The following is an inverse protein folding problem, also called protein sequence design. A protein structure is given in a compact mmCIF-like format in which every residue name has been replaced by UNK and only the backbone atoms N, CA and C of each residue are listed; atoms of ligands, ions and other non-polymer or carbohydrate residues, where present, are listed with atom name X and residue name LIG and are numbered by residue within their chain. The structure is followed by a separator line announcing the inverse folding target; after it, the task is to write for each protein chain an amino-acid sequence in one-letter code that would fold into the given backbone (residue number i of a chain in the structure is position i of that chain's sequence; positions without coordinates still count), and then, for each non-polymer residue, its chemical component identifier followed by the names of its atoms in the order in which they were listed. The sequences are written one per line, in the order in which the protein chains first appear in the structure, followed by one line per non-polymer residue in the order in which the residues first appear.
data_IF_270722084704
#
_entry.id   IF_270722084704
#
_cell.length_a   1.000
_cell.length_b   1.000
_cell.length_c   1.000
_cell.angle_alpha   90.00
_cell.angle_beta   90.00
_cell.angle_gamma   90.00
#
_symmetry.space_group_name_H-M   'P 1'
#
loop_
_entity.id
_entity.type
_entity.pdbx_description
1 polymer ?
#
# COMPACT_ATOMS: atom_id res chain seq x y z
N UNK A 1 -4.35 17.49 -5.39
CA UNK A 1 -3.14 17.34 -6.85
C UNK A 1 -3.02 16.47 -7.79
N UNK A 2 -2.74 17.65 -8.71
CA UNK A 2 -3.20 16.95 -10.41
C UNK A 2 -1.90 16.37 -10.86
N UNK A 3 -2.57 15.54 -11.31
CA UNK A 3 -1.60 14.76 -12.43
C UNK A 3 -2.17 15.17 -13.75
N UNK A 4 -0.78 15.46 -14.67
CA UNK A 4 -1.14 16.04 -16.02
C UNK A 4 -1.18 14.23 -16.65
N UNK A 5 -1.86 13.67 -16.35
CA UNK A 5 -2.04 12.21 -17.48
C UNK A 5 -4.07 11.32 -17.37
N UNK A 6 -3.89 10.81 -18.34
CA UNK A 6 -4.98 10.26 -18.20
C UNK A 6 -5.35 9.30 -16.83
N UNK A 7 -6.57 9.35 -16.38
CA UNK A 7 -6.74 8.38 -15.60
C UNK A 7 -5.91 6.85 -15.04
N UNK A 8 -6.38 6.55 -16.67
CA UNK A 8 -5.03 5.31 -16.74
C UNK A 8 -3.63 5.47 -16.33
N UNK A 9 -2.79 6.32 -16.84
CA UNK A 9 -1.53 6.66 -16.84
C UNK A 9 -1.07 7.45 -15.02
N UNK A 10 -2.03 7.76 -14.77
CA UNK A 10 -2.09 8.69 -13.49
C UNK A 10 -2.27 7.26 -12.50
N UNK A 11 -2.96 6.59 -12.38
CA UNK A 11 -3.18 5.29 -12.07
C UNK A 11 -1.71 4.81 -11.95
N UNK A 12 -0.75 4.45 -13.01
CA UNK A 12 0.53 3.88 -13.40
C UNK A 12 0.98 4.75 -12.73
N UNK A 13 1.63 6.04 -13.00
CA UNK A 13 2.04 6.58 -11.57
C UNK A 13 2.26 6.44 -10.54
N UNK A 14 0.82 6.76 -10.27
CA UNK A 14 0.33 6.15 -8.72
C UNK A 14 0.82 4.58 -8.07
N UNK A 15 0.94 3.63 -8.93
CA UNK A 15 1.51 2.18 -8.39
C UNK A 15 3.23 2.69 -8.40
N UNK A 16 3.57 2.73 -9.51
CA UNK A 16 5.14 2.75 -9.36
C UNK A 16 5.24 3.84 -8.18
N UNK A 17 4.61 5.12 -7.83
CA UNK A 17 4.65 6.13 -6.53
C UNK A 17 5.03 4.79 -5.53
N UNK A 18 4.20 3.77 -5.18
CA UNK A 18 3.51 2.96 -3.98
C UNK A 18 5.02 1.75 -4.03
N UNK A 19 4.94 1.18 -5.19
CA UNK A 19 6.59 0.66 -5.48
C UNK A 19 7.30 0.90 -4.94
N UNK A 20 7.97 2.57 -5.19
CA UNK A 20 9.28 3.25 -4.33
C UNK A 20 9.00 3.60 -2.68
N UNK A 21 7.74 3.72 -2.54
CA UNK A 21 7.70 3.98 -1.26
C UNK A 21 8.28 3.12 -0.14
N UNK A 22 9.06 3.82 0.50
CA UNK A 22 9.68 2.94 1.54
C UNK A 22 9.11 2.67 2.17
N UNK A 23 8.36 1.34 3.09
CA UNK A 23 7.95 1.21 4.10
C UNK A 23 6.55 1.09 3.63
N UNK A 24 5.89 1.04 2.58
CA UNK A 24 4.45 0.38 2.08
C UNK A 24 5.22 -1.19 1.92
N UNK A 25 4.26 -1.97 2.36
CA UNK A 25 4.82 -3.35 2.28
C UNK A 25 3.64 -3.68 0.91
N UNK A 26 2.13 -3.33 0.96
CA UNK A 26 1.60 -3.78 -0.02
C UNK A 26 0.18 -3.28 -0.22
N UNK A 27 -0.58 -3.01 -1.31
CA UNK A 27 -1.64 -2.01 -2.01
C UNK A 27 -1.89 -2.88 -3.07
N UNK A 28 -3.53 -1.89 -3.15
CA UNK A 28 -4.31 -2.70 -3.87
C UNK A 28 -5.15 -1.61 -5.12
N UNK A 29 -5.52 -1.72 -6.32
CA UNK A 29 -6.10 -0.55 -6.92
C UNK A 29 -7.61 -1.84 -7.07
N UNK A 30 -8.40 -0.08 -6.71
CA UNK A 30 -9.56 -0.49 -6.49
C UNK A 30 -10.41 0.73 -7.75
N UNK A 31 -11.66 0.42 -8.09
CA UNK A 31 -12.06 1.34 -9.05
C UNK A 31 -11.98 2.53 -9.04
N UNK A 32 -11.99 3.29 -7.75
CA UNK A 32 -11.85 4.79 -8.00
C UNK A 32 -10.46 5.48 -6.91
N UNK A 33 -9.47 4.39 -6.26
CA UNK A 33 -8.81 4.28 -5.49
C UNK A 33 -7.71 3.43 -5.56
N UNK A 34 -6.75 4.34 -4.84
CA UNK A 34 -5.16 3.18 -4.44
C UNK A 34 -5.25 2.90 -3.12
N UNK A 35 -5.08 1.82 -2.56
CA UNK A 35 -4.56 1.91 -1.03
C UNK A 35 -3.21 1.36 -0.93
N UNK A 36 -2.68 1.50 0.16
CA UNK A 36 -1.63 1.53 0.47
C UNK A 36 -1.12 1.31 1.83
N UNK A 37 -0.76 0.04 2.44
CA UNK A 37 -0.45 -0.40 3.90
C UNK A 37 0.86 -0.33 4.39
N UNK A 38 1.65 0.35 5.35
CA UNK A 38 2.19 0.05 6.17
C UNK A 38 2.05 -1.88 6.97
N UNK A 39 3.03 -2.53 6.90
CA UNK A 39 2.69 -3.72 7.74
C UNK A 39 3.11 -3.42 8.86
N UNK A 40 2.81 -4.71 9.80
CA UNK A 40 2.69 -4.65 11.18
C UNK A 40 4.39 -4.80 11.82
N UNK A 41 4.47 -3.60 13.03
CA UNK A 41 6.20 -3.79 13.46
C UNK A 41 5.68 -3.80 14.88
N UNK A 42 6.24 -4.35 16.12
CA UNK A 42 6.52 -4.84 17.15
C UNK A 42 5.50 -3.67 18.16
N UNK A 43 5.53 -1.87 17.68
CA UNK A 43 5.39 -1.34 18.56
C UNK A 43 3.81 -0.10 17.63
N UNK A 44 3.72 -0.87 15.97
CA UNK A 44 2.72 -0.17 15.23
C UNK A 44 1.99 -1.05 14.73
N UNK A 45 0.38 -1.15 14.42
CA UNK A 45 -0.58 -1.80 14.06
C UNK A 45 -0.60 -0.95 12.58
N UNK A 46 0.50 -0.09 11.85
CA UNK A 46 0.41 0.09 10.34
C UNK A 46 0.16 1.39 10.62
N UNK A 47 0.17 2.19 9.03
CA UNK A 47 -0.03 2.93 8.40
C UNK A 47 -1.25 2.62 7.26
N UNK A 48 -2.52 3.24 6.85
CA UNK A 48 -2.95 3.27 5.34
C UNK A 48 -3.06 4.28 4.95
N UNK A 49 -2.09 4.69 3.69
CA UNK A 49 -2.03 5.73 2.90
C UNK A 49 -3.35 5.33 1.62
N UNK A 50 -4.45 6.27 1.00
CA UNK A 50 -5.60 6.10 0.22
C UNK A 50 -5.27 7.86 -0.68
N UNK A 51 -5.17 6.96 -1.72
CA UNK A 51 -5.11 7.73 -2.80
C UNK A 51 -6.43 7.84 -4.04
N UNK A 52 -7.57 8.75 -4.14
CA UNK A 52 -8.37 8.71 -4.32
C UNK A 52 -8.45 9.39 -5.97
N UNK A 53 -8.64 8.34 -7.15
CA UNK A 53 -9.18 9.38 -8.41
C UNK A 53 -10.01 10.27 -8.34
N UNK A 54 -9.94 11.31 -7.96
CA UNK A 54 -11.40 12.00 -8.89
C UNK A 54 -11.84 11.98 -9.84
N UNK A 55 -12.89 11.15 -10.48
CA UNK A 55 -13.12 11.42 -12.16
C UNK A 55 -13.80 13.27 -12.29
N UNK A 56 -13.25 14.05 -12.79
CA UNK A 56 -13.47 14.94 -13.23
C UNK A 56 -13.68 15.02 -14.63
N UNK A 57 -15.15 14.82 -14.76
CA UNK A 57 -15.36 14.59 -16.01
C UNK A 57 -15.36 15.35 -17.50
N UNK A 58 -14.33 16.48 -17.20
CA UNK A 58 -14.23 17.17 -18.32
C UNK A 58 -12.95 17.13 -18.52
N UNK A 59 -11.93 16.48 -18.34
CA UNK A 59 -10.26 16.25 -18.28
C UNK A 59 -9.55 15.19 -18.99
N UNK A 60 -9.61 14.84 -20.37
CA UNK A 60 -8.84 13.84 -20.71
C UNK A 60 -7.51 13.64 -20.42
N UNK A 61 -6.89 14.46 -20.40
CA UNK A 61 -5.76 14.73 -20.14
C UNK A 61 -5.36 15.37 -18.64
N UNK A 62 -5.74 15.58 -17.55
CA UNK A 62 -5.66 16.01 -16.22
C UNK A 62 -6.56 14.85 -15.33
N UNK A 63 -5.76 14.14 -14.30
CA UNK A 63 -6.76 13.47 -13.36
C UNK A 63 -6.13 14.24 -11.62
N UNK A 64 -6.98 14.79 -11.27
CA UNK A 64 -7.34 15.23 -9.62
C UNK A 64 -7.29 13.99 -8.40
N UNK A 65 -6.56 14.02 -8.73
CA UNK A 65 -6.09 12.69 -7.20
C UNK A 65 -5.89 13.93 -5.82
N UNK A 66 -6.71 12.68 -4.33
CA UNK A 66 -6.38 12.97 -3.17
C UNK A 66 -5.69 12.33 -3.07
N UNK A 67 -4.86 12.49 -1.70
CA UNK A 67 -3.92 11.97 -1.19
C UNK A 67 -4.07 12.11 0.47
N UNK A 68 -4.74 10.46 1.01
CA UNK A 68 -4.87 10.50 2.59
C UNK A 68 -4.00 9.63 3.31
N UNK A 69 -4.00 10.11 4.50
CA UNK A 69 -3.37 8.92 5.01
C UNK A 69 -3.57 8.92 6.88
N UNK A 70 -3.75 7.58 7.50
CA UNK A 70 -4.65 7.49 8.24
C UNK A 70 -3.82 6.43 9.21
N UNK A 71 -3.85 6.04 10.52
CA UNK A 71 -3.48 5.49 11.10
C UNK A 71 -4.47 3.73 11.14
N UNK A 72 -3.85 3.12 11.40
CA UNK A 72 -5.24 1.97 11.21
C UNK A 72 -5.80 1.84 12.61
N UNK A 73 -4.97 1.84 13.71
CA UNK A 73 -5.88 1.84 15.41
C UNK A 73 -5.40 3.35 15.91
N UNK A 74 -6.68 3.98 16.35
CA UNK A 74 -6.73 5.14 16.80
C UNK A 74 -5.49 5.55 18.04
N UNK A 75 -5.00 4.21 18.90
CA UNK A 75 -4.37 4.14 20.28
C UNK A 75 -2.72 4.16 19.57
N UNK A 76 -3.05 3.81 18.34
CA UNK A 76 -0.91 3.85 17.92
C UNK A 76 -0.24 5.23 17.69
N UNK A 77 0.46 5.68 19.11
CA UNK A 77 0.95 6.34 19.43
C UNK A 77 2.87 7.12 18.52
N UNK A 78 2.82 5.70 18.01
CA UNK A 78 4.22 5.63 17.27
C UNK A 78 3.98 5.96 15.66
N UNK A 79 2.72 5.14 15.18
CA UNK A 79 2.39 5.40 14.10
C UNK A 79 2.19 6.87 13.90
N UNK A 80 2.89 6.93 12.36
CA UNK A 80 3.22 8.45 11.79
C UNK A 80 2.74 8.36 9.96
N UNK A 81 1.46 8.91 9.96
CA UNK A 81 0.94 8.56 8.37
C UNK A 81 1.03 9.71 7.56
N UNK A 82 1.19 10.79 8.22
CA UNK A 82 1.84 11.97 7.29
C UNK A 82 3.39 11.56 6.83
N UNK A 83 4.07 10.55 7.36
CA UNK A 83 5.30 10.24 6.96
C UNK A 83 5.32 9.63 5.84
N UNK A 84 4.47 8.89 5.79
CA UNK A 84 4.22 8.11 4.38
C UNK A 84 3.48 8.90 3.29
N UNK A 85 2.75 9.97 3.81
CA UNK A 85 2.17 10.58 2.38
C UNK A 85 2.99 11.51 2.26
N UNK A 86 3.98 12.17 2.82
CA UNK A 86 4.72 13.21 2.02
C UNK A 86 6.08 12.18 0.84
N UNK A 87 6.26 10.62 1.56
CA UNK A 87 7.02 10.00 0.78
C UNK A 87 6.55 9.91 -0.31
N UNK A 88 5.24 9.05 -0.08
CA UNK A 88 4.43 8.88 -1.63
C UNK A 88 4.27 10.05 -2.86
N UNK A 89 3.84 11.31 -1.89
CA UNK A 89 3.67 12.48 -2.59
C UNK A 89 5.44 13.13 -3.49
N UNK A 90 6.57 12.53 -2.34
CA UNK A 90 7.54 12.46 -3.29
C UNK A 90 8.07 11.90 -4.01
N UNK A 91 7.83 10.69 -4.62
CA UNK A 91 7.74 9.92 -5.07
C UNK A 91 7.39 10.03 -6.65
N UNK A 92 5.67 10.05 -6.35
CA UNK A 92 4.81 10.91 -7.41
C UNK A 92 5.25 12.33 -8.24
N UNK A 93 5.99 13.24 -7.51
CA UNK A 93 6.68 14.19 -7.64
C UNK A 93 7.81 14.15 -8.52
N UNK A 94 8.34 12.76 -8.68
CA UNK A 94 9.93 12.77 -9.20
C UNK A 94 9.68 11.70 -10.14
N UNK A 95 8.61 10.54 -10.45
CA UNK A 95 8.40 9.94 -11.17
C UNK A 95 7.56 11.01 -12.53
N UNK A 96 6.76 12.40 -11.68
CA UNK A 96 6.00 13.39 -12.89
C UNK A 96 7.07 14.01 -13.65
N UNK A 97 8.41 13.74 -13.03
CA UNK A 97 9.45 14.91 -13.77
C UNK A 97 10.14 13.74 -15.13
N UNK A 98 10.06 12.82 -14.84
CA UNK A 98 10.21 11.91 -16.33
C UNK A 98 8.97 11.78 -17.33
N UNK A 99 9.16 11.40 -18.42
CA UNK A 99 8.01 11.60 -19.17
C UNK A 99 7.70 10.17 -19.06
N UNK A 100 5.84 10.28 -19.57
CA UNK A 100 4.75 9.41 -18.97
C UNK A 100 5.67 7.84 -19.57
N UNK A 101 6.38 8.05 -20.61
CA UNK A 101 7.15 6.45 -20.98
C UNK A 101 8.09 6.08 -20.31
N UNK A 102 9.19 6.98 -19.39
CA UNK A 102 9.75 6.30 -18.38
C UNK A 102 9.13 6.21 -17.37
N UNK A 103 8.34 7.17 -16.72
CA UNK A 103 7.37 6.24 -15.74
C UNK A 103 6.81 4.98 -15.80
N UNK A 104 6.39 4.44 -17.04
CA UNK A 104 5.82 3.62 -17.73
C UNK A 104 7.39 2.50 -17.32
N UNK A 105 8.47 2.95 -18.10
CA UNK A 105 9.59 1.72 -18.03
C UNK A 105 9.96 1.74 -16.45
N UNK A 106 10.44 2.21 -15.63
CA UNK A 106 10.15 1.86 -14.21
C UNK A 106 9.15 1.08 -13.91
N UNK A 107 7.89 1.43 -13.70
CA UNK A 107 7.01 0.37 -13.57
C UNK A 107 7.30 -1.16 -14.35
N UNK A 108 7.50 -1.22 -14.79
CA UNK A 108 7.82 -2.21 -16.16
C UNK A 108 8.97 -2.80 -15.73
N UNK A 109 10.18 -2.28 -15.18
CA UNK A 109 11.37 -2.62 -14.50
C UNK A 109 10.95 -3.26 -13.18
N UNK A 110 10.07 -2.63 -12.48
CA UNK A 110 10.22 -3.55 -11.13
C UNK A 110 9.12 -4.14 -11.13
N UNK A 111 8.09 -4.42 -11.90
CA UNK A 111 7.64 -5.74 -12.49
C UNK A 111 8.03 -6.94 -13.04
N UNK A 112 9.53 -6.27 -13.86
CA UNK A 112 10.44 -7.34 -14.50
C UNK A 112 11.09 -8.01 -13.17
N UNK A 113 12.09 -7.12 -12.35
CA UNK A 113 12.80 -7.83 -11.71
C UNK A 113 12.27 -8.02 -10.11
N UNK A 114 11.00 -7.83 -9.93
CA UNK A 114 10.27 -8.47 -7.69
C UNK A 114 9.06 -9.05 -8.47
N UNK A 115 8.18 -9.99 -7.49
CA UNK A 115 7.10 -9.64 -7.03
C UNK A 115 6.79 -8.40 -6.51
N UNK A 116 5.50 -7.99 -7.40
CA UNK A 116 5.26 -6.59 -7.03
C UNK A 116 4.49 -7.01 -5.42
N UNK A 117 4.50 -5.65 -5.17
CA UNK A 117 3.64 -5.26 -3.64
C UNK A 117 2.08 -4.92 -3.54
N UNK A 118 1.34 -5.40 -5.19
CA UNK A 118 0.62 -5.35 -5.51
C UNK A 118 -0.34 -6.40 -4.86
N UNK A 119 -1.75 -6.79 -4.39
CA UNK A 119 -2.34 -7.80 -4.19
C UNK A 119 -4.04 -7.57 -5.07
N UNK A 120 -4.48 -8.49 -5.50
CA UNK A 120 -5.12 -8.89 -6.15
C UNK A 120 -6.80 -8.45 -5.34
N UNK A 121 -6.55 -8.49 -4.53
CA UNK A 121 -8.13 -8.35 -3.45
C UNK A 121 -7.64 -7.46 -2.17
N UNK A 122 -8.60 -6.40 -1.90
CA UNK A 122 -8.65 -6.03 -0.36
C UNK A 122 -7.85 -6.34 0.82
N UNK A 123 -8.72 -7.71 0.60
CA UNK A 123 -8.21 -8.63 1.96
C UNK A 123 -7.13 -9.33 2.37
N UNK A 124 -6.48 -9.36 1.09
CA UNK A 124 -4.72 -9.58 1.47
C UNK A 124 -3.84 -8.32 1.58
N UNK A 125 -4.40 -7.18 2.06
CA UNK A 125 -3.97 -5.99 2.70
C UNK A 125 -3.55 -6.21 4.39
N UNK A 126 -2.45 -5.59 5.01
CA UNK A 126 -1.72 -6.14 5.93
C UNK A 126 -3.08 -5.42 6.89
N UNK A 127 -3.23 -5.86 7.69
CA UNK A 127 -4.56 -5.84 8.71
C UNK A 127 -4.83 -6.98 10.01
N UNK A 128 -5.38 -6.00 11.12
CA UNK A 128 -5.86 -6.73 12.49
C UNK A 128 -6.18 -8.29 12.07
N UNK A 129 -7.10 -8.64 11.49
CA UNK A 129 -7.32 -9.98 10.69
C UNK A 129 -5.99 -10.88 10.76
N UNK A 130 -4.95 -10.55 9.99
CA UNK A 130 -4.10 -11.18 9.72
C UNK A 130 -3.45 -11.94 11.01
N UNK A 131 -3.43 -11.09 12.03
CA UNK A 131 -2.92 -11.48 13.57
C UNK A 131 -4.02 -12.20 13.76
N UNK A 132 -5.24 -12.53 14.13
CA UNK A 132 -6.24 -13.19 14.53
C UNK A 132 -5.52 -14.82 13.95
N UNK A 133 -5.39 -14.69 12.63
CA UNK A 133 -5.24 -15.93 11.92
C UNK A 133 -3.89 -16.81 12.54
N UNK A 134 -2.51 -16.03 12.58
CA UNK A 134 -1.41 -16.07 12.74
C UNK A 134 -1.36 -16.56 14.52
N UNK A 135 -1.75 -16.11 15.37
CA UNK A 135 -1.91 -16.33 16.51
C UNK A 135 -2.89 -17.63 16.95
N UNK A 136 -3.92 -17.82 16.48
CA UNK A 136 -5.07 -18.78 16.31
C UNK A 136 -3.95 -19.97 16.19
N UNK A 137 -2.95 -19.90 14.96
CA UNK A 137 -2.11 -21.24 14.35
C UNK A 137 -1.23 -21.13 15.72
N UNK A 138 -0.28 -20.51 16.26
CA UNK A 138 0.74 -20.31 17.18
C UNK A 138 0.31 -21.05 18.48
N UNK A 139 -1.00 -20.50 18.86
CA UNK A 139 -1.68 -21.11 19.79
C UNK A 139 -1.89 -22.50 19.64
N UNK A 140 -2.46 -23.43 18.40
CA UNK A 140 -2.62 -24.61 18.00
C UNK A 140 -1.49 -25.64 18.41
N UNK A 141 -0.28 -24.59 17.77
CA UNK A 141 0.90 -25.48 17.58
C UNK A 141 1.43 -25.76 18.89
N UNK A 142 1.18 -24.92 19.67
CA UNK A 142 1.78 -24.70 21.31
C UNK A 142 0.73 -25.46 22.23
N UNK A 143 -0.73 -25.51 21.95
CA UNK A 143 -1.52 -26.76 22.46
C UNK A 143 -1.00 -27.85 21.85
N UNK A 144 -0.68 -28.66 20.84
CA UNK A 144 -0.40 -29.88 20.61
C UNK A 144 1.32 -30.11 20.81
N UNK A 145 2.64 -29.21 20.99
CA UNK A 145 3.38 -29.11 21.61
C UNK A 145 2.97 -29.80 23.05
N UNK A 146 2.35 -28.93 24.00
CA UNK A 146 2.16 -29.66 25.30
C UNK A 146 1.49 -30.44 25.63
N UNK A 147 0.39 -30.65 24.79
CA UNK A 147 -0.09 -32.40 24.46
C UNK A 147 0.83 -33.50 24.35
N UNK A 148 1.64 -33.35 23.26
CA UNK A 148 2.84 -34.11 22.90
C UNK A 148 3.72 -35.08 24.18
N UNK A 149 3.95 -33.75 25.09
CA UNK A 149 4.70 -33.81 26.00
C UNK A 149 4.38 -34.27 27.61
N UNK A 150 3.00 -34.18 27.53
CA UNK A 150 2.55 -34.88 28.66
C UNK A 150 2.04 -36.03 28.28
N UNK A 151 1.83 -36.35 27.01
CA UNK A 151 1.66 -38.12 26.69
C UNK A 151 3.18 -38.96 26.48
N UNK A 152 4.25 -38.48 26.29
CA UNK A 152 5.57 -39.28 26.11
C UNK A 152 6.66 -39.12 27.64
#
# INVERSE_FOLDING_TARGET
MVLEHTEADARTVIKAAFEETDGIEKYFEGDDQVVGKTGWRALSYGETVIVDLSEDSDSVTRTPIEITAEKEVAINVTATPQKYKRRLIGNINNLRKYDADEGLAALAGAKALSSTNEVQTRSELPGKEALKSTLIVLAVMFLTFIMASLIG
#
